data_IF_384815030104
#
_entry.id   IF_384815030104
#
_cell.length_a   1.000
_cell.length_b   1.000
_cell.length_c   1.000
_cell.angle_alpha   90.00
_cell.angle_beta   90.00
_cell.angle_gamma   90.00
#
_symmetry.space_group_name_H-M   'P 1'
#
loop_
_entity.id
_entity.type
_entity.pdbx_description
1 polymer ?
#
# COMPACT_ATOMS: atom_id res chain seq x y z
N UNK A 1 34.30 0.58 -41.31
CA UNK A 1 33.83 1.85 -42.22
C UNK A 1 34.66 2.69 -42.43
N UNK A 2 35.70 3.03 -43.32
CA UNK A 2 36.18 4.63 -42.88
C UNK A 2 35.73 5.74 -42.78
N UNK A 3 35.73 6.48 -42.13
CA UNK A 3 35.36 7.73 -42.04
C UNK A 3 35.99 8.50 -42.94
N UNK A 4 35.51 9.12 -44.52
CA UNK A 4 35.98 9.40 -45.46
C UNK A 4 35.49 11.18 -44.72
N UNK A 5 37.09 12.01 -44.56
CA UNK A 5 36.55 13.27 -44.38
C UNK A 5 36.82 14.11 -45.54
N UNK A 6 35.25 14.43 -45.36
CA UNK A 6 34.92 15.60 -46.81
C UNK A 6 35.82 16.77 -46.30
N UNK A 7 36.60 17.47 -46.84
CA UNK A 7 37.01 19.03 -47.18
C UNK A 7 36.50 19.61 -47.62
N UNK A 8 35.61 20.62 -46.71
CA UNK A 8 34.53 21.40 -47.14
C UNK A 8 35.45 22.68 -48.03
N UNK A 9 36.40 23.13 -47.57
CA UNK A 9 37.05 23.81 -48.16
C UNK A 9 37.61 24.03 -49.80
N UNK A 10 37.85 22.66 -50.47
CA UNK A 10 37.80 22.30 -51.77
C UNK A 10 36.70 22.13 -53.19
N UNK A 11 35.52 22.11 -52.67
CA UNK A 11 33.80 22.20 -53.36
C UNK A 11 34.09 23.54 -53.91
N UNK A 12 33.10 23.07 -54.78
CA UNK A 12 32.89 24.53 -56.06
C UNK A 12 31.74 25.08 -55.27
N UNK A 13 31.31 26.38 -55.50
CA UNK A 13 30.31 26.84 -55.17
C UNK A 13 29.06 26.32 -55.82
N UNK A 14 28.70 25.24 -56.50
CA UNK A 14 27.92 24.85 -57.15
C UNK A 14 27.32 23.80 -56.02
N UNK A 15 28.34 23.14 -55.90
CA UNK A 15 28.64 21.45 -55.54
C UNK A 15 28.35 22.03 -53.43
N UNK A 16 28.88 23.12 -52.87
CA UNK A 16 28.45 23.75 -51.65
C UNK A 16 27.49 23.77 -52.10
N UNK A 17 26.16 24.88 -52.81
CA UNK A 17 25.35 24.98 -53.07
C UNK A 17 24.25 23.58 -52.94
N UNK A 18 24.40 22.97 -53.62
CA UNK A 18 24.14 21.69 -53.82
C UNK A 18 23.88 20.56 -52.52
N UNK A 19 24.68 20.45 -51.89
CA UNK A 19 25.15 20.07 -50.32
C UNK A 19 24.43 20.61 -49.43
N UNK A 20 24.07 21.97 -49.20
CA UNK A 20 22.95 22.57 -48.75
C UNK A 20 21.85 22.47 -48.60
N UNK A 21 21.65 22.29 -49.83
CA UNK A 21 20.16 22.03 -50.45
C UNK A 21 20.00 20.85 -50.53
N UNK A 22 20.92 19.63 -50.06
CA UNK A 22 20.69 18.17 -49.65
C UNK A 22 19.88 18.10 -48.13
N UNK A 23 21.21 18.61 -47.29
CA UNK A 23 21.16 18.75 -46.52
C UNK A 23 19.78 19.33 -45.52
N UNK A 24 19.50 20.36 -46.29
CA UNK A 24 18.15 21.08 -45.93
C UNK A 24 16.74 20.35 -46.51
N UNK A 25 16.70 19.69 -47.13
CA UNK A 25 15.90 18.33 -47.89
C UNK A 25 15.99 17.52 -46.97
N UNK A 26 17.10 16.79 -46.29
CA UNK A 26 17.07 15.86 -45.53
C UNK A 26 16.74 16.04 -44.14
N UNK A 27 17.09 17.30 -43.29
CA UNK A 27 16.36 17.52 -42.34
C UNK A 27 14.88 17.94 -42.07
N UNK A 28 14.50 18.16 -43.28
CA UNK A 28 12.60 18.87 -43.22
C UNK A 28 12.35 16.87 -43.30
N UNK A 29 13.03 16.37 -44.05
CA UNK A 29 12.47 14.80 -44.24
C UNK A 29 12.52 13.74 -42.24
N UNK A 30 13.69 14.18 -41.63
CA UNK A 30 13.63 13.69 -40.27
C UNK A 30 12.62 14.52 -39.71
N UNK A 31 12.42 15.89 -39.65
CA UNK A 31 11.52 16.45 -38.85
C UNK A 31 10.04 15.90 -39.41
N UNK A 32 9.63 15.74 -40.44
CA UNK A 32 8.91 15.60 -40.64
C UNK A 32 8.17 13.66 -40.61
N UNK A 33 9.23 12.95 -40.85
CA UNK A 33 8.92 11.39 -39.84
C UNK A 33 9.05 11.83 -38.65
N UNK A 34 9.51 12.62 -37.83
CA UNK A 34 9.39 12.11 -36.57
C UNK A 34 7.93 12.86 -35.93
N UNK A 35 7.66 13.98 -36.58
CA UNK A 35 6.35 14.53 -36.20
C UNK A 35 5.19 13.46 -36.90
N UNK A 36 5.12 12.26 -37.81
CA UNK A 36 4.46 11.42 -38.26
C UNK A 36 4.68 10.39 -37.19
N UNK A 37 6.21 9.66 -37.09
CA UNK A 37 6.14 8.54 -35.67
C UNK A 37 5.53 9.52 -34.49
N UNK A 38 5.54 10.74 -33.75
CA UNK A 38 4.54 10.97 -33.14
C UNK A 38 3.66 11.30 -32.99
N UNK A 39 2.74 11.24 -33.89
CA UNK A 39 1.57 10.75 -34.22
C UNK A 39 0.99 9.62 -34.14
N UNK A 40 1.76 8.73 -35.10
CA UNK A 40 1.56 6.64 -35.13
C UNK A 40 2.00 6.56 -33.35
N UNK A 41 2.72 6.67 -33.04
CA UNK A 41 2.93 6.39 -31.57
C UNK A 41 1.97 6.47 -30.55
N UNK A 42 1.32 8.10 -30.62
CA UNK A 42 0.18 8.06 -29.97
C UNK A 42 -0.94 7.11 -30.53
N UNK A 43 -1.19 7.15 -31.34
CA UNK A 43 -2.58 6.39 -32.35
C UNK A 43 -2.21 4.95 -31.66
N UNK A 44 -0.97 4.11 -32.29
CA UNK A 44 -1.10 2.73 -31.94
C UNK A 44 -1.24 2.88 -30.02
N UNK A 45 -0.76 3.87 -29.63
CA UNK A 45 -1.30 3.92 -27.83
C UNK A 45 -2.35 3.81 -27.28
N UNK A 46 -3.18 4.52 -27.95
CA UNK A 46 -4.66 4.56 -27.80
C UNK A 46 -5.16 3.14 -28.01
N UNK A 47 -4.65 2.76 -29.10
CA UNK A 47 -5.35 1.44 -29.57
C UNK A 47 -4.58 0.56 -28.98
N UNK A 48 -3.57 -0.07 -28.52
CA UNK A 48 -3.18 -0.68 -27.70
C UNK A 48 -4.45 -0.83 -25.89
N UNK A 49 -4.29 0.44 -25.86
CA UNK A 49 -4.93 1.03 -24.65
C UNK A 49 -6.80 0.18 -24.59
N UNK A 50 -7.26 0.89 -25.72
CA UNK A 50 -8.94 0.41 -25.99
C UNK A 50 -8.50 -1.48 -26.01
N UNK A 51 -7.92 -1.80 -27.17
CA UNK A 51 -7.66 -3.08 -27.01
C UNK A 51 -7.55 -3.96 -25.79
N UNK A 52 -7.23 -3.58 -24.67
CA UNK A 52 -6.54 -4.13 -23.51
C UNK A 52 -7.09 -3.78 -22.14
N UNK A 53 -8.02 -2.23 -22.00
CA UNK A 53 -8.77 -1.98 -21.17
C UNK A 53 -10.03 -3.22 -20.78
N UNK A 54 -10.45 -2.91 -21.63
CA UNK A 54 -12.38 -3.58 -21.49
C UNK A 54 -11.61 -5.28 -20.78
N UNK A 55 -11.05 -6.02 -21.65
CA UNK A 55 -10.99 -7.64 -20.73
C UNK A 55 -10.59 -7.45 -19.50
N UNK A 56 -9.52 -6.15 -19.00
CA UNK A 56 -9.77 -6.48 -17.54
C UNK A 56 -10.10 -5.84 -16.61
N UNK A 57 -11.38 -4.77 -16.63
CA UNK A 57 -12.19 -4.50 -16.50
C UNK A 57 -13.82 -5.79 -16.20
N UNK A 58 -13.87 -6.31 -17.33
CA UNK A 58 -14.33 -7.80 -17.22
C UNK A 58 -14.07 -8.52 -15.87
N UNK A 59 -12.93 -8.66 -15.93
CA UNK A 59 -11.94 -9.59 -15.34
C UNK A 59 -12.27 -9.34 -13.89
N UNK A 60 -12.29 -7.63 -13.48
CA UNK A 60 -12.45 -7.02 -12.43
C UNK A 60 -14.07 -7.80 -12.02
N UNK A 61 -15.36 -7.22 -12.97
CA UNK A 61 -16.18 -7.41 -12.54
C UNK A 61 -16.47 -8.63 -12.08
N UNK A 62 -15.91 -9.79 -12.79
CA UNK A 62 -16.12 -11.47 -12.44
C UNK A 62 -15.36 -11.49 -10.81
N UNK A 63 -14.36 -10.65 -10.26
CA UNK A 63 -13.83 -10.87 -8.98
C UNK A 63 -14.77 -10.37 -8.11
N UNK A 64 -15.33 -8.79 -8.43
CA UNK A 64 -16.44 -8.45 -7.14
C UNK A 64 -17.54 -8.79 -7.07
N UNK A 65 -18.13 -9.60 -7.63
CA UNK A 65 -19.20 -10.79 -7.61
C UNK A 65 -18.71 -11.65 -6.69
N UNK A 66 -17.49 -12.67 -7.43
CA UNK A 66 -17.10 -13.69 -6.54
C UNK A 66 -16.77 -13.15 -4.66
N UNK A 67 -16.04 -12.05 -4.98
CA UNK A 67 -15.53 -11.92 -3.59
C UNK A 67 -16.91 -11.41 -2.96
N UNK A 68 -18.11 -10.84 -3.08
CA UNK A 68 -19.51 -10.78 -2.41
C UNK A 68 -19.72 -11.89 -2.03
N UNK A 69 -20.08 -13.05 -3.46
CA UNK A 69 -20.66 -14.31 -3.38
C UNK A 69 -19.93 -14.95 -1.62
N UNK A 70 -18.44 -14.57 -1.57
CA UNK A 70 -17.83 -15.10 -0.47
C UNK A 70 -18.10 -15.05 0.90
N UNK A 71 -17.98 -12.90 0.91
CA UNK A 71 -18.99 -12.70 2.04
C UNK A 71 -20.27 -13.62 2.94
N UNK A 72 -21.06 -13.35 1.50
CA UNK A 72 -22.50 -13.88 1.98
C UNK A 72 -22.00 -15.50 2.49
N UNK A 73 -21.82 -16.05 2.01
CA UNK A 73 -21.34 -16.99 2.78
C UNK A 73 -20.76 -17.45 3.71
N UNK A 74 -19.47 -16.56 4.20
CA UNK A 74 -18.97 -16.58 5.22
C UNK A 74 -19.96 -15.91 6.41
N UNK A 75 -20.95 -15.21 6.20
CA UNK A 75 -21.97 -14.93 7.16
C UNK A 75 -22.82 -16.01 8.00
N UNK A 76 -23.13 -16.95 7.11
CA UNK A 76 -23.47 -17.91 7.91
C UNK A 76 -22.30 -18.84 8.71
N UNK A 77 -20.97 -18.97 8.54
CA UNK A 77 -20.20 -18.92 9.53
C UNK A 77 -19.66 -18.14 10.34
N UNK A 78 -19.97 -16.85 10.42
CA UNK A 78 -19.75 -15.86 11.13
C UNK A 78 -21.29 -15.57 12.81
N UNK A 79 -22.53 -16.29 11.85
CA UNK A 79 -23.50 -16.59 12.65
C UNK A 79 -23.65 -17.85 13.26
N UNK A 80 -22.99 -19.08 12.85
CA UNK A 80 -22.94 -20.14 13.30
C UNK A 80 -21.79 -20.05 14.28
N UNK A 81 -20.63 -19.04 14.73
CA UNK A 81 -19.35 -18.59 15.82
C UNK A 81 -20.14 -17.95 16.64
N UNK A 82 -21.11 -17.16 16.58
CA UNK A 82 -21.85 -16.22 17.10
C UNK A 82 -22.76 -17.04 18.62
N UNK A 83 -23.33 -17.40 17.86
CA UNK A 83 -23.98 -18.37 18.58
C UNK A 83 -23.46 -19.41 19.46
N UNK A 84 -22.50 -20.16 19.11
CA UNK A 84 -21.48 -21.02 19.98
C UNK A 84 -20.99 -20.25 20.99
N UNK A 85 -19.80 -19.36 20.44
CA UNK A 85 -19.71 -18.72 21.67
C UNK A 85 -19.88 -17.21 22.40
N UNK A 86 -21.09 -16.69 22.20
CA UNK A 86 -21.90 -15.96 22.76
C UNK A 86 -21.51 -14.58 22.33
N UNK A 87 -19.98 -14.31 21.38
CA UNK A 87 -19.58 -13.39 20.91
C UNK A 87 -20.63 -12.40 19.81
N UNK A 88 -21.47 -11.28 20.48
CA UNK A 88 -22.20 -10.72 19.83
C UNK A 88 -21.70 -9.59 18.91
N UNK A 89 -20.20 -9.18 19.34
CA UNK A 89 -19.40 -8.03 18.63
C UNK A 89 -18.24 -9.53 17.76
N UNK A 90 -18.20 -9.44 16.43
CA UNK A 90 -16.95 -9.87 15.70
C UNK A 90 -16.73 -8.13 15.40
N UNK A 91 -16.06 -7.42 16.25
CA UNK A 91 -15.23 -6.83 16.36
C UNK A 91 -13.95 -6.62 15.21
N UNK A 92 -14.01 -8.12 15.15
CA UNK A 92 -12.81 -8.56 14.02
C UNK A 92 -12.75 -7.92 12.58
N UNK A 93 -11.89 -7.09 11.74
CA UNK A 93 -11.66 -6.40 10.40
C UNK A 93 -12.00 -7.37 9.62
N UNK A 94 -11.31 -8.78 9.77
CA UNK A 94 -10.81 -10.19 8.52
C UNK A 94 -11.37 -10.89 9.83
N UNK A 95 -11.21 -12.08 9.31
CA UNK A 95 -11.91 -13.37 9.50
C UNK A 95 -10.80 -14.09 8.72
N UNK A 96 -10.18 -15.21 9.12
CA UNK A 96 -9.19 -16.67 8.50
C UNK A 96 -9.78 -17.79 8.81
N UNK A 97 -10.07 -19.25 8.38
CA UNK A 97 -10.34 -20.18 8.37
C UNK A 97 -8.89 -20.72 7.95
N UNK A 98 -8.37 -21.37 8.41
CA UNK A 98 -7.04 -22.62 7.96
C UNK A 98 -7.44 -24.02 8.19
N UNK A 99 -7.54 -24.92 7.13
CA UNK A 99 -7.67 -26.27 6.73
C UNK A 99 -6.64 -27.12 8.33
N UNK A 100 -7.46 -27.69 8.82
CA UNK A 100 -6.35 -28.30 9.79
C UNK A 100 -5.19 -29.29 9.53
N UNK A 101 -5.10 -29.93 8.21
CA UNK A 101 -3.47 -30.10 7.79
C UNK A 101 -2.65 -29.01 6.78
N UNK A 102 -3.21 -27.65 6.97
CA UNK A 102 -2.28 -26.41 6.48
C UNK A 102 -2.75 -26.65 5.11
N UNK A 103 -3.34 -27.37 4.62
CA UNK A 103 -3.41 -27.33 2.99
C UNK A 103 -4.26 -26.10 2.49
N UNK A 104 -5.16 -25.78 2.96
CA UNK A 104 -5.81 -24.75 2.82
C UNK A 104 -5.85 -23.19 3.60
N UNK A 105 -5.58 -21.57 3.39
CA UNK A 105 -6.28 -21.02 4.27
C UNK A 105 -7.09 -20.02 3.37
N UNK A 106 -8.03 -18.81 3.77
CA UNK A 106 -9.02 -17.80 3.38
C UNK A 106 -8.93 -17.29 4.41
N UNK A 107 -8.34 -15.71 3.86
CA UNK A 107 -8.92 -14.46 5.10
C UNK A 107 -9.94 -13.88 4.16
N UNK A 108 -11.04 -13.61 4.99
CA UNK A 108 -12.17 -12.10 4.29
C UNK A 108 -12.05 -11.55 5.20
N UNK A 109 -12.48 -9.67 4.61
CA UNK A 109 -12.46 -8.75 5.68
C UNK A 109 -11.92 -7.26 5.23
N UNK A 110 -12.11 -6.20 5.53
CA UNK A 110 -12.15 -4.83 4.77
C UNK A 110 -10.40 -4.62 5.16
N UNK A 111 -10.13 -3.54 4.25
CA UNK A 111 -9.02 -2.97 4.07
C UNK A 111 -9.33 -1.80 4.91
N UNK A 112 -8.78 -1.57 6.12
CA UNK A 112 -9.35 -0.67 7.17
C UNK A 112 -8.13 0.46 7.25
N UNK A 113 -8.90 1.71 7.02
CA UNK A 113 -7.92 2.77 6.88
C UNK A 113 -7.59 3.61 8.75
N UNK A 114 -6.99 4.33 9.41
CA UNK A 114 -6.79 4.22 10.94
C UNK A 114 -6.50 6.27 10.58
N UNK A 115 -7.69 6.78 10.97
CA UNK A 115 -7.11 8.32 11.27
C UNK A 115 -7.04 8.87 12.38
N UNK A 116 -6.81 10.24 13.04
CA UNK A 116 -7.40 10.17 14.01
C UNK A 116 -8.29 12.07 13.75
N UNK A 117 -8.69 12.46 14.96
CA UNK A 117 -9.42 13.43 14.73
C UNK A 117 -8.92 15.08 15.20
N UNK A 118 -7.43 14.76 15.44
CA UNK A 118 -7.13 16.07 15.86
C UNK A 118 -6.52 16.02 17.56
N UNK A 119 -7.60 15.51 18.22
CA UNK A 119 -7.24 15.30 19.51
C UNK A 119 -6.15 14.32 20.30
N UNK A 120 -5.77 13.49 19.81
CA UNK A 120 -4.41 12.67 19.93
C UNK A 120 -3.47 13.21 20.51
N UNK A 121 -3.42 14.69 19.89
CA UNK A 121 -2.32 15.41 20.45
C UNK A 121 -2.10 16.06 21.98
N UNK A 122 -3.01 16.22 22.81
CA UNK A 122 -3.42 16.21 23.89
C UNK A 122 -3.55 14.76 24.31
N UNK A 123 -3.30 13.81 24.71
CA UNK A 123 -3.04 12.49 24.65
C UNK A 123 -1.69 12.12 24.56
N UNK A 124 -0.54 13.08 23.50
CA UNK A 124 0.69 12.87 23.90
C UNK A 124 1.18 13.77 24.65
N UNK A 125 0.60 14.60 24.33
CA UNK A 125 1.24 16.30 25.71
C UNK A 125 0.59 15.60 26.97
N UNK A 126 -0.15 14.62 27.50
CA UNK A 126 -0.17 14.30 28.60
C UNK A 126 0.80 12.96 29.11
N UNK A 127 0.83 12.06 28.02
CA UNK A 127 1.95 11.08 28.31
C UNK A 127 3.17 11.52 28.32
N UNK A 128 3.88 12.79 27.20
CA UNK A 128 5.03 13.58 27.40
C UNK A 128 5.29 13.78 28.93
N UNK A 129 4.54 14.51 29.46
CA UNK A 129 4.89 15.31 30.71
C UNK A 129 4.60 14.45 31.61
N UNK A 130 3.97 13.25 31.73
CA UNK A 130 4.35 11.79 32.76
C UNK A 130 5.70 11.59 32.66
N UNK A 131 6.37 11.16 31.34
CA UNK A 131 7.67 11.10 31.31
C UNK A 131 8.44 11.67 31.42
N UNK A 132 8.53 13.06 31.12
CA UNK A 132 9.19 14.14 31.59
C UNK A 132 9.47 14.81 33.02
N UNK A 133 8.01 13.80 34.14
CA UNK A 133 7.91 13.82 35.39
C UNK A 133 8.54 13.14 36.09
N UNK A 134 8.81 12.04 35.27
CA UNK A 134 9.12 10.77 36.02
C UNK A 134 10.65 10.87 34.96
N UNK A 135 11.29 11.29 34.47
CA UNK A 135 13.09 11.54 34.16
C UNK A 135 13.43 12.74 34.66
N UNK A 136 12.84 13.42 35.47
CA UNK A 136 13.68 14.87 36.45
C UNK A 136 14.25 14.30 37.41
N UNK A 137 14.06 12.97 37.67
CA UNK A 137 15.67 11.74 38.51
C UNK A 137 16.31 12.04 37.97
N UNK A 138 17.64 12.40 37.67
CA UNK A 138 18.24 12.46 36.29
C UNK A 138 19.43 10.93 36.59
N UNK A 139 19.05 10.30 37.49
CA UNK A 139 19.82 9.29 38.18
C UNK A 139 19.08 7.98 37.55
N UNK A 140 18.18 8.25 37.68
CA UNK A 140 17.29 7.04 36.77
C UNK A 140 17.57 6.67 35.49
N UNK A 141 18.45 5.90 35.11
CA UNK A 141 18.76 5.76 33.63
C UNK A 141 17.67 4.70 32.63
N UNK A 142 16.85 3.69 33.67
CA UNK A 142 15.83 3.16 33.15
C UNK A 142 14.51 4.09 32.81
N UNK A 143 14.16 5.30 33.58
CA UNK A 143 13.43 6.00 33.20
C UNK A 143 13.88 6.71 32.00
N UNK A 144 14.76 7.38 31.54
CA UNK A 144 15.44 8.25 30.06
C UNK A 144 15.19 6.69 29.44
N UNK A 145 15.66 5.66 29.59
CA UNK A 145 15.42 4.56 28.25
C UNK A 145 13.63 4.07 28.17
N UNK A 146 13.33 4.19 29.01
CA UNK A 146 11.62 4.18 28.88
C UNK A 146 10.96 5.60 28.22
N UNK A 147 11.28 6.71 28.43
CA UNK A 147 10.87 7.73 27.56
C UNK A 147 11.45 7.73 26.49
N UNK A 148 12.42 7.22 26.03
CA UNK A 148 12.98 7.10 24.44
C UNK A 148 12.39 6.02 23.78
N UNK A 149 11.88 5.04 24.62
CA UNK A 149 11.00 3.74 24.15
C UNK A 149 9.62 4.18 23.83
N UNK A 150 9.22 5.25 24.83
CA UNK A 150 7.70 5.15 24.60
C UNK A 150 7.41 6.91 23.01
N UNK A 151 8.94 7.76 23.11
CA UNK A 151 8.87 8.17 21.93
C UNK A 151 8.59 7.72 20.76
N UNK A 152 9.92 6.85 20.52
CA UNK A 152 9.83 5.82 19.49
C UNK A 152 8.43 5.10 18.92
N UNK A 153 7.43 5.10 19.86
CA UNK A 153 6.19 4.26 19.72
C UNK A 153 4.99 5.60 19.36
N UNK A 154 5.27 6.70 19.68
CA UNK A 154 4.73 8.09 19.80
C UNK A 154 4.71 8.53 17.80
N UNK A 155 6.38 8.12 17.93
CA UNK A 155 6.59 9.18 16.78
C UNK A 155 5.51 9.23 15.41
N UNK A 156 5.39 9.88 14.85
CA UNK A 156 4.13 9.80 14.10
C UNK A 156 4.96 9.72 12.19
N UNK A 157 3.61 8.72 11.41
CA UNK A 157 4.51 8.65 10.07
C UNK A 157 5.39 9.85 9.59
N UNK A 158 6.17 10.09 8.51
CA UNK A 158 7.00 10.80 7.88
C UNK A 158 6.22 11.24 6.75
N UNK A 159 5.41 10.36 6.12
CA UNK A 159 4.36 10.22 4.50
C UNK A 159 3.39 10.82 5.10
N UNK A 160 2.59 10.29 6.53
CA UNK A 160 1.07 10.74 6.23
C UNK A 160 0.47 11.25 7.89
N UNK A 161 1.95 11.86 8.61
CA UNK A 161 1.86 12.51 9.68
C UNK A 161 1.34 11.83 10.94
N UNK A 162 0.30 10.85 10.68
CA UNK A 162 -0.20 9.82 11.64
C UNK A 162 0.57 8.92 12.83
N UNK A 163 -0.08 8.43 13.98
CA UNK A 163 0.54 7.82 14.49
C UNK A 163 0.24 6.35 14.13
N UNK A 164 1.53 5.59 14.17
CA UNK A 164 1.08 3.82 13.92
C UNK A 164 0.30 3.23 14.84
N UNK A 165 -0.92 2.63 14.05
CA UNK A 165 -1.92 2.15 14.86
C UNK A 165 -1.61 0.67 15.98
N UNK A 166 -0.61 -0.37 15.41
CA UNK A 166 0.26 -1.03 15.96
C UNK A 166 1.14 -0.78 17.14
N UNK A 167 1.74 0.62 17.12
CA UNK A 167 2.46 0.96 17.85
C UNK A 167 1.66 1.66 19.09
N UNK A 168 0.63 2.00 18.54
CA UNK A 168 -0.37 2.47 19.74
C UNK A 168 -0.95 1.31 20.31
N UNK A 169 -1.39 0.26 20.12
CA UNK A 169 -1.84 -1.09 20.61
C UNK A 169 -0.67 -1.34 21.33
N UNK A 170 0.49 -1.48 20.92
CA UNK A 170 1.82 -1.99 21.74
C UNK A 170 2.29 -1.45 22.81
N UNK A 171 1.93 0.01 23.14
CA UNK A 171 1.86 1.01 23.73
C UNK A 171 0.84 0.95 25.28
N UNK A 172 -0.91 0.79 24.58
CA UNK A 172 -1.64 0.48 25.43
C UNK A 172 -1.26 -0.71 26.33
N UNK A 173 -0.64 -1.81 25.78
CA UNK A 173 -0.09 -3.08 26.44
C UNK A 173 0.49 -2.68 27.62
N UNK A 174 1.14 -1.63 27.82
CA UNK A 174 2.58 -1.05 28.76
C UNK A 174 2.11 -0.67 29.99
N UNK A 175 0.57 -0.16 30.04
CA UNK A 175 -0.40 0.47 30.59
C UNK A 175 -0.12 0.18 32.45
N UNK A 176 0.45 -0.51 32.16
CA UNK A 176 0.27 -1.66 33.67
C UNK A 176 2.05 -1.37 34.03
N UNK A 177 2.63 -1.75 33.38
CA UNK A 177 4.31 -1.51 33.44
C UNK A 177 4.28 0.05 34.33
N UNK A 178 3.45 1.25 33.83
CA UNK A 178 3.38 2.37 34.10
C UNK A 178 2.55 2.82 35.16
N UNK A 179 1.82 2.47 35.52
CA UNK A 179 0.65 2.45 36.72
C UNK A 179 0.25 3.81 37.10
N UNK A 180 0.60 4.67 35.92
CA UNK A 180 0.02 6.19 36.32
C UNK A 180 -1.20 6.51 35.83
N UNK A 181 -2.30 7.03 36.09
CA UNK A 181 -3.58 7.99 35.89
C UNK A 181 -3.18 9.04 35.07
N UNK A 182 -2.54 9.78 34.80
CA UNK A 182 -1.78 10.60 33.59
C UNK A 182 -1.91 9.61 32.43
N UNK A 183 -0.48 8.83 32.65
CA UNK A 183 -0.54 7.90 31.08
C UNK A 183 -1.58 7.31 30.55
N UNK A 184 -2.37 6.66 31.77
CA UNK A 184 -3.57 6.05 31.08
C UNK A 184 -4.48 6.82 30.47
N UNK A 185 -4.91 8.32 31.02
CA UNK A 185 -6.08 9.40 30.29
C UNK A 185 -5.14 9.64 29.11
N UNK A 186 -4.33 9.92 29.01
CA UNK A 186 -3.18 10.30 28.08
C UNK A 186 -3.57 9.03 26.71
N UNK A 187 -3.34 8.09 27.20
CA UNK A 187 -3.38 6.74 26.54
C UNK A 187 -5.07 6.46 25.45
N UNK A 188 -6.17 6.58 26.38
CA UNK A 188 -7.59 7.00 26.64
C UNK A 188 -7.91 7.90 25.42
N UNK A 189 -7.54 8.64 25.62
CA UNK A 189 -7.48 10.23 24.69
C UNK A 189 -7.06 9.88 23.34
N UNK A 190 -6.29 9.11 23.45
CA UNK A 190 -5.09 9.11 21.89
C UNK A 190 -6.53 7.39 21.20
N UNK A 191 -6.77 7.02 21.95
CA UNK A 191 -7.54 5.66 21.43
C UNK A 191 -9.13 6.55 21.15
N UNK A 192 -9.60 6.81 21.69
CA UNK A 192 -10.82 7.79 21.73
C UNK A 192 -10.59 8.61 20.32
N UNK A 193 -9.41 9.40 20.08
CA UNK A 193 -9.20 9.87 19.00
C UNK A 193 -9.23 9.76 17.86
N UNK A 194 -9.03 7.87 17.88
CA UNK A 194 -8.96 6.60 16.77
C UNK A 194 -10.02 6.48 16.24
N UNK A 195 -10.00 7.26 14.75
CA UNK A 195 -11.13 7.06 13.54
C UNK A 195 -10.79 5.67 12.74
N UNK A 196 -12.04 4.36 12.73
CA UNK A 196 -11.63 3.44 11.95
C UNK A 196 -12.45 3.49 10.36
N UNK A 197 -11.93 3.73 9.29
CA UNK A 197 -12.45 3.72 8.42
C UNK A 197 -12.70 2.16 7.55
N UNK A 198 -13.81 1.58 7.35
CA UNK A 198 -13.93 0.09 6.35
C UNK A 198 -13.66 0.97 4.80
N UNK A 199 -12.55 0.45 4.22
CA UNK A 199 -12.63 0.83 2.51
C UNK A 199 -12.88 -0.26 1.82
N UNK A 200 -12.02 -1.10 0.99
CA UNK A 200 -12.45 -1.86 0.23
C UNK A 200 -12.82 -3.12 0.66
N UNK A 201 -12.91 -4.32 0.46
CA UNK A 201 -13.35 -5.69 1.12
C UNK A 201 -11.93 -6.59 0.07
N UNK A 202 -11.22 -7.22 0.80
CA UNK A 202 -10.71 -8.60 -0.02
C UNK A 202 -10.64 -9.94 0.47
N UNK A 203 -10.53 -10.56 0.16
CA UNK A 203 -10.35 -12.14 0.24
C UNK A 203 -9.13 -12.60 -0.60
N UNK A 204 -8.04 -13.08 0.80
CA UNK A 204 -6.89 -13.69 0.16
C UNK A 204 -6.40 -15.07 0.96
N UNK A 205 -5.61 -15.46 0.33
CA UNK A 205 -4.99 -16.95 0.93
C UNK A 205 -4.48 -17.86 0.17
N UNK A 206 -4.22 -19.06 0.28
CA UNK A 206 -3.19 -20.27 0.13
C UNK A 206 -3.90 -21.12 -0.39
N UNK A 207 -3.78 -21.99 -1.30
CA UNK A 207 -3.62 -23.41 -1.31
C UNK A 207 -2.71 -24.30 -1.85
N UNK A 208 -2.63 -25.70 -1.37
CA UNK A 208 -1.38 -26.56 -2.19
C UNK A 208 -2.49 -27.06 -2.91
N UNK A 209 -1.74 -27.02 -4.29
CA UNK A 209 -2.34 -27.50 -5.59
C UNK A 209 -1.74 -28.65 -6.36
N UNK A 210 -1.95 -29.95 -7.04
CA UNK A 210 -0.74 -30.48 -7.58
C UNK A 210 -0.61 -30.32 -9.16
N UNK A 211 0.46 -30.37 -9.11
CA UNK A 211 0.90 -30.23 -10.35
C UNK A 211 1.75 -31.20 -10.95
N UNK A 212 1.00 -32.21 -11.79
CA UNK A 212 1.82 -33.32 -12.42
C UNK A 212 1.52 -34.39 -11.18
N UNK A 213 2.24 -35.47 -11.40
CA UNK A 213 2.10 -36.69 -10.94
C UNK A 213 2.98 -36.76 -9.49
N UNK A 214 3.74 -36.17 -9.15
CA UNK A 214 4.45 -35.58 -7.65
C UNK A 214 4.96 -34.45 -7.59
N UNK A 215 4.07 -33.50 -7.57
CA UNK A 215 4.50 -32.31 -7.22
C UNK A 215 3.41 -31.13 -6.57
N UNK A 216 3.14 -30.70 -5.04
CA UNK A 216 2.48 -29.65 -5.09
C UNK A 216 2.77 -28.24 -5.34
N UNK A 217 2.39 -27.69 -5.77
CA UNK A 217 2.12 -25.85 -5.80
C UNK A 217 1.86 -25.12 -4.75
N UNK A 218 2.31 -24.55 -3.45
CA UNK A 218 1.09 -23.41 -3.13
C UNK A 218 1.42 -22.48 -4.12
N UNK A 219 -0.38 -22.34 -4.26
CA UNK A 219 -0.99 -20.89 -4.82
C UNK A 219 -1.58 -19.61 -4.33
N UNK A 220 -1.02 -18.52 -4.22
CA UNK A 220 -0.92 -17.32 -3.06
C UNK A 220 -2.20 -16.81 -3.63
N UNK A 221 -3.38 -15.77 -3.07
CA UNK A 221 -4.26 -15.31 -3.84
C UNK A 221 -5.13 -14.15 -2.97
N UNK A 222 -4.87 -13.11 -3.41
CA UNK A 222 -5.32 -11.67 -3.08
C UNK A 222 -6.37 -10.73 -3.83
N UNK A 223 -7.88 -11.12 -3.93
CA UNK A 223 -8.34 -10.15 -4.33
C UNK A 223 -8.81 -8.91 -3.98
N UNK A 224 -9.08 -7.92 -4.11
CA UNK A 224 -9.09 -6.24 -3.14
C UNK A 224 -10.18 -5.61 -4.32
N UNK A 225 -11.46 -5.53 -3.67
CA UNK A 225 -12.87 -4.83 -4.30
C UNK A 225 -13.14 -4.04 -3.58
#
# INVERSE_FOLDING_TARGET
MESQTVNLSELSKEDKKKLMAELAAEEKQIKQKLKSDKVAYKELSVEFLLNNIDPLIERQNDMEQLVDTIFENFNDVLSLKKDIYGIDKLDQESHTVTHPDGSCSITIGHNITISFDGTETAGIQKIMNYLTALSGDENDENAVKLSKAVNQLLKPNVKTGMLNPSKIIQLNQMRSDFNSPEFDEGMDIITDAQNRTKGSTYVSGYKFVQVGENRTKKVEFRFTV
#
